data_IF_657281552909
#
_entry.id   IF_657281552909
#
_cell.length_a   1.000
_cell.length_b   1.000
_cell.length_c   1.000
_cell.angle_alpha   90.00
_cell.angle_beta   90.00
_cell.angle_gamma   90.00
#
_symmetry.space_group_name_H-M   'P 1'
#
loop_
_entity.id
_entity.type
_entity.pdbx_description
1 polymer ?
#
# COMPACT_ATOMS: atom_id res chain seq x y z
N UNK A 1 -25.14 -13.44 1.09
CA UNK A 1 -24.45 -14.30 1.92
C UNK A 1 -23.24 -13.82 3.20
N UNK A 2 -22.54 -14.59 3.87
CA UNK A 2 -21.57 -14.61 4.95
C UNK A 2 -20.16 -14.48 4.76
N UNK A 3 -19.35 -13.75 4.76
CA UNK A 3 -17.77 -13.77 4.84
C UNK A 3 -17.46 -13.52 5.82
N UNK A 4 -16.03 -14.62 6.23
CA UNK A 4 -14.89 -14.31 7.40
C UNK A 4 -13.73 -13.51 7.54
N UNK A 5 -13.26 -12.57 8.03
CA UNK A 5 -12.40 -12.32 8.35
C UNK A 5 -11.59 -12.20 9.70
N UNK A 6 -10.18 -12.34 9.41
CA UNK A 6 -9.44 -12.38 10.96
C UNK A 6 -8.38 -10.94 10.70
N UNK A 7 -8.99 -10.44 12.06
CA UNK A 7 -8.09 -9.29 12.17
C UNK A 7 -6.97 -9.45 13.44
N UNK A 8 -5.67 -8.89 13.55
CA UNK A 8 -4.93 -9.46 14.79
C UNK A 8 -4.94 -7.87 15.37
N UNK A 9 -5.40 -8.06 16.93
CA UNK A 9 -4.96 -7.22 18.19
C UNK A 9 -4.20 -7.37 19.21
N UNK A 10 -3.54 -7.26 19.55
CA UNK A 10 -3.03 -7.30 20.82
C UNK A 10 -2.89 -8.99 21.13
N UNK A 11 -2.13 -9.97 20.26
CA UNK A 11 -1.46 -11.10 20.23
C UNK A 11 -2.74 -12.41 20.22
N UNK A 12 -3.79 -11.70 19.67
CA UNK A 12 -4.87 -12.80 18.99
C UNK A 12 -5.38 -12.24 17.87
N UNK A 13 -6.04 -13.29 17.12
CA UNK A 13 -7.22 -12.95 15.94
C UNK A 13 -8.22 -12.85 16.20
N UNK A 14 -9.17 -11.84 15.87
CA UNK A 14 -10.28 -11.85 16.06
C UNK A 14 -10.93 -11.78 15.05
N UNK A 15 -12.04 -13.03 14.94
CA UNK A 15 -13.01 -13.00 13.80
C UNK A 15 -13.69 -11.99 13.58
N UNK A 16 -13.91 -11.71 12.47
CA UNK A 16 -15.02 -10.96 11.79
C UNK A 16 -15.84 -10.96 10.59
N UNK A 17 -16.86 -11.05 10.89
CA UNK A 17 -17.92 -12.04 9.84
C UNK A 17 -18.85 -10.15 9.51
N UNK A 18 -18.74 -10.41 8.00
CA UNK A 18 -19.65 -9.08 7.45
C UNK A 18 -20.31 -9.82 6.06
N UNK A 19 -21.70 -9.09 5.90
CA UNK A 19 -22.51 -9.84 5.06
C UNK A 19 -22.15 -8.49 3.23
N UNK A 20 -22.25 -9.15 2.41
CA UNK A 20 -22.20 -8.24 0.89
C UNK A 20 -22.45 -7.03 0.44
N UNK A 21 -23.55 -6.66 1.73
CA UNK A 21 -24.34 -5.01 1.48
C UNK A 21 -23.03 -4.34 1.33
N UNK A 22 -22.25 -3.92 0.00
CA UNK A 22 -21.48 -2.90 -0.02
C UNK A 22 -21.59 -1.57 -0.07
N UNK A 23 -21.43 -0.39 0.42
CA UNK A 23 -21.54 0.79 0.11
C UNK A 23 -21.35 1.05 -1.33
N UNK A 24 -22.38 2.05 -2.12
CA UNK A 24 -22.53 2.39 -3.02
C UNK A 24 -22.61 4.19 -3.86
N UNK A 25 -22.18 4.81 -4.52
CA UNK A 25 -22.21 5.68 -4.94
C UNK A 25 -22.58 6.24 -6.77
N UNK A 26 -23.68 6.79 -6.94
CA UNK A 26 -23.81 6.07 -8.62
C UNK A 26 -23.36 4.80 -8.96
N UNK A 27 -23.85 3.87 -8.45
CA UNK A 27 -23.59 3.00 -9.19
C UNK A 27 -21.93 2.02 -8.85
N UNK A 28 -21.44 2.56 -8.16
CA UNK A 28 -19.51 2.49 -7.51
C UNK A 28 -19.54 2.38 -6.95
N UNK A 29 -18.71 1.35 -6.31
CA UNK A 29 -18.36 1.07 -4.62
C UNK A 29 -17.73 2.38 -4.28
N UNK A 30 -18.09 2.71 -3.03
CA UNK A 30 -17.87 4.26 -2.51
C UNK A 30 -16.48 4.13 -2.00
N UNK A 31 -15.91 3.10 -1.68
CA UNK A 31 -14.51 2.44 -0.97
C UNK A 31 -13.83 1.43 -2.10
N UNK A 32 -13.20 0.46 -1.47
CA UNK A 32 -12.27 -0.15 -2.06
C UNK A 32 -12.60 -0.55 -3.58
N UNK A 33 -12.12 -0.49 -4.57
CA UNK A 33 -12.91 -0.65 -6.18
C UNK A 33 -12.38 -2.37 -6.33
N UNK A 34 -13.37 -2.87 -6.99
CA UNK A 34 -13.12 -4.19 -7.30
C UNK A 34 -11.45 -4.60 -8.10
N UNK A 35 -11.29 -5.61 -7.72
CA UNK A 35 -10.17 -5.47 -8.58
C UNK A 35 -9.83 -6.24 -9.65
N UNK A 36 -8.87 -6.07 -10.59
CA UNK A 36 -8.71 -7.00 -12.02
C UNK A 36 -10.13 -7.24 -12.89
N UNK A 37 -9.93 -7.91 -13.95
CA UNK A 37 -11.44 -8.49 -15.00
C UNK A 37 -10.53 -10.12 -14.78
N UNK A 38 -11.99 -10.89 -14.47
CA UNK A 38 -12.55 -10.65 -13.74
C UNK A 38 -12.93 -9.88 -12.91
N UNK A 39 -14.20 -9.02 -12.32
CA UNK A 39 -14.32 -8.12 -10.82
C UNK A 39 -14.34 -8.81 -9.71
N UNK A 40 -13.25 -8.79 -9.05
CA UNK A 40 -13.26 -9.30 -7.60
C UNK A 40 -13.29 -8.38 -6.62
N UNK A 41 -14.57 -8.63 -5.42
CA UNK A 41 -14.61 -7.85 -4.76
C UNK A 41 -14.18 -8.48 -2.70
N UNK A 42 -13.20 -9.28 -3.00
CA UNK A 42 -12.59 -9.43 -1.63
C UNK A 42 -11.94 -7.69 -1.11
N UNK A 43 -11.46 -7.86 -1.71
CA UNK A 43 -10.56 -6.08 -1.32
C UNK A 43 -11.74 -5.29 -0.54
N UNK A 44 -12.44 -4.97 -1.01
CA UNK A 44 -13.89 -4.62 -0.06
C UNK A 44 -14.69 -5.08 0.45
N UNK A 45 -14.73 -6.44 0.45
CA UNK A 45 -15.60 -7.16 1.91
C UNK A 45 -14.18 -7.24 2.89
N UNK A 46 -12.42 -7.05 3.12
CA UNK A 46 -12.04 -6.61 3.85
C UNK A 46 -11.67 -5.27 4.03
N UNK A 47 -11.99 -4.74 2.95
CA UNK A 47 -11.87 -3.21 4.02
C UNK A 47 -13.43 -3.05 4.66
N UNK A 48 -14.43 -3.77 4.51
CA UNK A 48 -16.13 -3.38 5.10
C UNK A 48 -15.44 -4.02 6.73
N UNK A 49 -14.64 -5.04 6.52
CA UNK A 49 -14.58 -5.99 7.99
C UNK A 49 -13.62 -5.10 8.60
N UNK A 50 -12.38 -4.54 7.93
CA UNK A 50 -12.03 -3.58 8.91
C UNK A 50 -12.30 -2.48 9.25
N UNK A 51 -13.32 -1.62 8.34
CA UNK A 51 -14.02 -0.76 9.41
C UNK A 51 -15.44 -1.42 9.99
N UNK A 52 -15.62 -2.53 9.92
CA UNK A 52 -16.38 -2.80 11.43
C UNK A 52 -15.67 -3.12 12.63
N UNK A 53 -14.52 -3.69 12.60
CA UNK A 53 -13.72 -3.50 13.65
C UNK A 53 -13.20 -2.15 14.40
N UNK A 54 -13.15 -1.37 13.36
CA UNK A 54 -13.15 -0.06 13.81
C UNK A 54 -13.88 0.67 13.76
N UNK A 55 -15.46 0.06 13.82
CA UNK A 55 -16.66 1.04 14.34
C UNK A 55 -17.08 1.57 13.02
N UNK A 56 -16.34 2.36 11.82
CA UNK A 56 -16.95 2.80 10.55
C UNK A 56 -16.18 3.21 9.76
N UNK A 57 -16.77 3.09 8.71
CA UNK A 57 -15.89 3.91 7.37
C UNK A 57 -14.52 4.83 7.68
N UNK A 58 -14.88 5.60 8.59
CA UNK A 58 -14.56 7.36 8.25
C UNK A 58 -13.15 7.02 9.47
N UNK A 59 -13.37 5.78 10.36
CA UNK A 59 -12.51 5.32 11.41
C UNK A 59 -10.97 4.73 10.49
N UNK A 60 -11.52 4.61 9.43
CA UNK A 60 -9.93 3.62 9.08
C UNK A 60 -9.60 4.82 7.67
N UNK A 61 -10.64 5.57 7.29
CA UNK A 61 -9.69 6.88 6.60
C UNK A 61 -8.80 7.80 6.89
N UNK A 62 -8.26 7.39 7.71
CA UNK A 62 -7.30 7.42 8.39
C UNK A 62 -6.29 7.26 9.36
N UNK A 63 -5.12 7.09 9.28
CA UNK A 63 -3.99 5.92 10.13
C UNK A 63 -2.65 5.70 10.07
N UNK A 64 -2.05 5.03 10.77
CA UNK A 64 -0.76 4.65 10.29
C UNK A 64 -0.13 3.67 9.00
N UNK A 65 0.08 3.15 8.42
CA UNK A 65 -0.21 2.09 7.74
C UNK A 65 1.24 0.80 8.13
N UNK A 66 1.61 1.30 8.98
CA UNK A 66 2.19 0.13 9.95
C UNK A 66 1.33 -0.84 11.14
N UNK A 67 0.39 0.17 11.39
CA UNK A 67 -0.98 -0.84 12.32
C UNK A 67 -1.59 -1.43 11.35
N UNK A 68 -1.49 -0.92 10.62
CA UNK A 68 -2.84 -2.03 9.45
C UNK A 68 -1.99 -2.73 8.79
N UNK A 69 -0.95 -2.70 8.60
CA UNK A 69 0.16 -4.20 8.72
C UNK A 69 -0.19 -4.83 9.36
N UNK A 70 0.58 -4.72 10.18
CA UNK A 70 0.27 -5.52 12.07
C UNK A 70 -1.39 -5.75 11.79
N UNK A 71 -2.19 -5.19 11.64
CA UNK A 71 -3.37 -5.68 12.28
C UNK A 71 -3.89 -6.89 11.54
N UNK A 72 -3.58 -6.51 9.78
CA UNK A 72 -3.78 -7.31 8.96
C UNK A 72 -2.86 -8.80 8.71
N UNK A 73 -1.92 -9.13 9.50
CA UNK A 73 -0.40 -9.97 9.17
C UNK A 73 -0.57 -10.32 10.75
N UNK A 74 -0.59 -9.79 11.45
CA UNK A 74 -0.02 -10.09 12.89
C UNK A 74 1.92 -9.86 13.00
N UNK A 75 2.24 -9.22 11.72
CA UNK A 75 3.74 -8.83 11.70
C UNK A 75 4.14 -7.67 12.40
N UNK A 76 5.51 -8.01 13.16
CA UNK A 76 5.96 -6.34 13.98
C UNK A 76 6.48 -5.72 12.47
N UNK A 77 6.01 -4.79 12.47
CA UNK A 77 6.32 -3.66 11.26
C UNK A 77 7.82 -2.63 12.22
N UNK A 78 8.88 -2.64 11.07
CA UNK A 78 9.74 -1.32 11.31
C UNK A 78 9.66 -0.21 10.07
N UNK A 79 10.07 0.85 10.48
CA UNK A 79 9.95 1.57 9.84
C UNK A 79 12.05 2.66 9.67
N UNK A 80 12.09 3.09 8.34
CA UNK A 80 13.49 3.58 8.21
C UNK A 80 13.19 5.25 7.44
N UNK A 81 13.77 5.72 8.23
CA UNK A 81 13.74 6.88 7.02
C UNK A 81 14.72 7.32 6.19
N UNK A 82 14.57 7.46 4.95
CA UNK A 82 16.08 7.46 4.08
C UNK A 82 16.78 8.17 4.48
N UNK A 83 16.41 9.57 5.15
CA UNK A 83 17.41 10.70 5.72
C UNK A 83 18.39 10.22 6.63
N UNK A 84 18.21 9.03 7.28
CA UNK A 84 18.47 8.97 8.96
C UNK A 84 19.59 7.28 8.84
N UNK A 85 19.70 6.96 7.15
CA UNK A 85 20.56 5.72 7.41
C UNK A 85 21.53 5.71 5.96
N UNK A 86 22.49 5.36 6.46
CA UNK A 86 23.06 5.37 4.57
C UNK A 86 22.92 4.15 3.79
N UNK A 87 22.80 4.80 2.61
CA UNK A 87 22.38 4.07 1.50
C UNK A 87 22.42 2.75 2.00
N UNK A 88 24.10 1.97 2.02
CA UNK A 88 24.23 0.78 2.00
C UNK A 88 23.61 0.22 2.88
N UNK A 89 23.49 0.75 4.19
CA UNK A 89 22.65 -0.20 4.82
C UNK A 89 21.39 -0.16 5.22
N UNK A 90 21.07 0.71 4.30
CA UNK A 90 19.27 0.41 4.13
C UNK A 90 19.20 -0.85 2.80
N UNK A 91 19.66 -0.71 2.28
CA UNK A 91 19.77 -1.53 0.83
C UNK A 91 19.76 -3.13 1.44
N UNK A 92 21.14 -3.35 2.70
CA UNK A 92 21.08 -4.04 3.40
C UNK A 92 19.99 -4.87 3.78
N UNK A 93 19.75 -3.94 4.56
CA UNK A 93 18.28 -4.07 5.38
C UNK A 93 17.10 -5.06 4.11
N UNK A 94 16.64 -4.11 3.87
CA UNK A 94 15.46 -4.06 2.39
C UNK A 94 16.11 -5.69 1.88
N UNK A 95 16.86 -5.82 1.25
CA UNK A 95 17.50 -6.90 0.50
C UNK A 95 17.64 -8.30 1.26
N UNK A 96 17.78 -8.10 2.60
CA UNK A 96 17.76 -9.16 3.68
C UNK A 96 16.00 -9.55 3.90
N UNK A 97 15.33 -8.56 3.90
CA UNK A 97 14.09 -8.19 4.36
C UNK A 97 13.04 -9.12 3.11
N UNK A 98 13.66 -8.44 2.22
CA UNK A 98 13.02 -9.18 0.76
C UNK A 98 13.57 -10.78 0.91
N UNK A 99 14.64 -11.19 1.45
CA UNK A 99 15.29 -12.55 0.95
C UNK A 99 14.58 -13.36 2.22
N UNK A 100 13.94 -12.79 2.97
CA UNK A 100 13.20 -13.38 4.51
C UNK A 100 11.30 -13.14 4.10
N UNK A 101 11.03 -12.74 2.94
CA UNK A 101 9.60 -12.63 2.08
C UNK A 101 9.06 -11.88 2.58
N UNK A 102 9.69 -10.99 3.99
CA UNK A 102 8.86 -9.83 4.52
C UNK A 102 8.54 -8.78 3.48
N UNK A 103 7.02 -8.10 4.30
CA UNK A 103 6.26 -7.22 3.41
C UNK A 103 7.02 -5.51 3.72
N UNK A 104 6.98 -5.61 2.79
CA UNK A 104 7.96 -4.05 2.05
C UNK A 104 7.29 -2.81 1.33
N UNK A 105 7.06 -1.76 2.09
CA UNK A 105 6.14 -0.72 1.90
C UNK A 105 7.14 0.16 1.70
N UNK A 106 6.93 1.57 0.90
CA UNK A 106 7.49 2.59 1.08
C UNK A 106 6.46 3.38 0.52
N UNK A 107 6.75 5.18 0.80
CA UNK A 107 6.10 5.96 -0.03
C UNK A 107 6.78 7.17 0.40
N UNK A 108 6.60 8.33 -0.60
CA UNK A 108 6.98 9.60 -0.62
C UNK A 108 6.63 10.12 0.32
N UNK A 109 7.41 11.52 1.05
CA UNK A 109 7.12 12.23 1.60
C UNK A 109 7.49 13.90 1.84
N UNK A 110 7.01 14.90 1.55
CA UNK A 110 7.26 15.79 2.32
C UNK A 110 6.82 16.65 3.65
N UNK A 111 5.77 15.66 3.86
CA UNK A 111 5.23 16.27 5.73
C UNK A 111 5.15 14.75 5.96
N UNK A 112 5.38 14.40 7.45
CA UNK A 112 4.69 13.37 8.66
C UNK A 112 3.46 13.20 7.97
N UNK A 113 3.37 11.75 7.24
CA UNK A 113 1.84 10.78 6.61
C UNK A 113 0.68 11.55 7.87
N UNK A 114 0.16 12.53 7.39
CA UNK A 114 -1.31 12.56 7.75
C UNK A 114 -1.98 12.07 6.68
N UNK A 115 -2.83 10.54 6.97
CA UNK A 115 -3.72 10.08 6.48
C UNK A 115 -4.92 10.56 5.32
N UNK A 116 -4.77 12.34 5.49
CA UNK A 116 -5.93 12.78 4.36
C UNK A 116 -4.96 13.05 3.12
N UNK A 117 -5.04 11.40 2.63
CA UNK A 117 -4.91 11.10 1.23
C UNK A 117 -4.68 9.07 0.24
N UNK A 118 -5.44 8.43 1.04
CA UNK A 118 -5.29 7.22 0.31
C UNK A 118 -6.71 7.89 -0.24
N UNK A 119 -7.10 8.50 -0.93
CA UNK A 119 -8.13 8.84 -2.09
C UNK A 119 -7.82 7.47 -2.78
N UNK A 120 -8.39 7.17 -2.39
CA UNK A 120 -9.08 5.75 -3.85
C UNK A 120 -10.28 6.71 -4.59
N UNK A 121 -9.74 7.47 -5.72
CA UNK A 121 -10.05 7.55 -7.00
C UNK A 121 -11.86 8.44 -6.44
N UNK A 122 -11.52 9.53 -5.70
CA UNK A 122 -12.26 10.86 -6.08
C UNK A 122 -12.39 11.30 -7.39
N UNK A 123 -13.01 11.10 -8.48
CA UNK A 123 -13.32 11.47 -10.17
C UNK A 123 -12.97 13.08 -9.74
N UNK A 124 -11.92 14.19 -9.61
CA UNK A 124 -11.83 15.16 -9.89
C UNK A 124 -13.03 15.60 -10.85
N UNK A 125 -13.74 16.33 -9.68
CA UNK A 125 -14.94 17.39 -10.89
C UNK A 125 -13.82 18.38 -11.88
N UNK A 126 -14.15 18.10 -13.02
CA UNK A 126 -13.04 19.02 -14.00
C UNK A 126 -13.09 20.12 -13.68
N UNK A 127 -11.82 20.56 -14.02
CA UNK A 127 -11.06 21.59 -13.82
C UNK A 127 -10.17 21.96 -12.65
N UNK A 128 -8.56 21.44 -13.06
CA UNK A 128 -7.73 22.57 -13.19
C UNK A 128 -6.35 21.13 -13.21
N UNK A 129 -5.52 21.69 -14.11
CA UNK A 129 -3.94 21.14 -14.41
C UNK A 129 -3.63 20.42 -13.13
N UNK A 130 -3.52 19.33 -12.56
CA UNK A 130 -3.10 18.72 -11.20
C UNK A 130 -1.41 18.80 -11.65
N UNK A 131 -1.46 20.01 -10.54
CA UNK A 131 0.13 20.43 -10.38
C UNK A 131 0.63 19.12 -8.82
N UNK A 132 1.66 19.36 -9.10
CA UNK A 132 2.61 17.35 -8.41
C UNK A 132 2.32 17.24 -6.80
N UNK A 133 1.30 17.67 -6.40
CA UNK A 133 1.09 17.58 -4.91
C UNK A 133 0.20 16.22 -4.81
N UNK A 134 -0.02 15.46 -6.30
CA UNK A 134 -1.62 14.53 -5.88
C UNK A 134 -0.43 12.94 -5.91
N UNK A 135 1.18 13.21 -6.30
CA UNK A 135 2.16 12.25 -6.50
C UNK A 135 2.76 12.10 -5.19
N UNK A 136 2.58 12.74 -4.21
CA UNK A 136 3.52 13.30 -3.18
C UNK A 136 2.65 11.98 -2.06
N UNK A 137 1.61 11.40 -1.83
CA UNK A 137 0.84 10.42 -1.17
C UNK A 137 0.80 9.12 -1.36
N UNK A 138 1.61 8.67 -2.26
CA UNK A 138 1.29 6.90 -2.79
C UNK A 138 2.43 6.14 -1.91
N UNK A 139 1.10 5.32 -1.34
CA UNK A 139 1.93 3.96 -0.92
C UNK A 139 2.07 2.94 -1.80
N UNK A 140 3.42 2.64 -1.87
CA UNK A 140 4.53 1.82 -3.06
C UNK A 140 4.74 0.65 -2.44
N UNK A 141 4.96 -0.64 -3.01
CA UNK A 141 5.30 -2.07 -2.64
C UNK A 141 6.42 -2.07 -3.25
N UNK A 142 7.72 -2.31 -2.41
CA UNK A 142 9.00 -2.99 -2.88
C UNK A 142 8.54 -4.92 -3.49
N UNK A 143 8.88 -4.62 -4.64
CA UNK A 143 8.27 -6.20 -4.91
C UNK A 143 9.62 -7.16 -5.32
N UNK A 144 10.96 -6.50 -5.49
CA UNK A 144 12.27 -6.87 -5.37
C UNK A 144 13.31 -6.04 -4.41
N UNK A 145 14.38 -6.85 -4.25
CA UNK A 145 15.55 -6.17 -4.09
C UNK A 145 16.51 -6.82 -4.77
N UNK A 146 17.37 -6.53 -5.43
CA UNK A 146 18.66 -7.59 -6.76
C UNK A 146 19.98 -6.71 -6.27
N UNK A 147 21.10 -7.29 -6.60
CA UNK A 147 22.48 -6.64 -7.87
C UNK A 147 22.55 -7.05 -9.05
N UNK A 148 23.22 -6.46 -9.98
CA UNK A 148 23.21 -6.63 -11.36
C UNK A 148 24.51 -6.09 -11.78
N UNK A 149 25.27 -7.08 -12.10
CA UNK A 149 26.27 -6.95 -12.25
C UNK A 149 26.48 -6.01 -13.82
N UNK A 150 27.62 -4.52 -13.29
CA UNK A 150 27.96 -3.58 -14.17
C UNK A 150 28.96 -4.39 -15.29
N UNK A 151 28.94 -3.36 -16.11
CA UNK A 151 30.49 -3.51 -17.26
C UNK A 151 31.57 -3.47 -17.03
N UNK A 152 31.61 -2.45 -15.79
CA UNK A 152 33.14 -1.94 -15.20
C UNK A 152 33.24 -3.16 -14.28
N UNK A 153 32.51 -3.87 -13.86
CA UNK A 153 32.82 -5.00 -12.56
C UNK A 153 32.10 -5.02 -11.42
N UNK A 154 31.36 -3.52 -11.12
CA UNK A 154 30.96 -3.23 -9.73
C UNK A 154 29.26 -3.67 -10.04
N UNK A 155 29.04 -4.13 -8.86
CA UNK A 155 27.45 -4.53 -8.33
C UNK A 155 26.55 -3.70 -8.39
N UNK A 156 25.82 -3.24 -9.07
CA UNK A 156 24.50 -2.36 -8.90
C UNK A 156 23.35 -2.67 -8.29
N UNK A 157 23.31 -2.09 -7.01
CA UNK A 157 21.92 -2.70 -5.98
C UNK A 157 20.64 -1.92 -6.67
N UNK A 158 19.41 -2.60 -6.82
CA UNK A 158 18.49 -2.25 -7.58
C UNK A 158 17.24 -2.69 -6.76
N UNK A 159 16.28 -2.23 -6.74
CA UNK A 159 14.74 -2.11 -5.71
C UNK A 159 13.89 -1.99 -6.99
N UNK A 160 12.77 -3.00 -7.24
CA UNK A 160 11.88 -3.20 -8.01
C UNK A 160 10.66 -2.13 -7.12
N UNK A 161 10.16 -1.18 -7.43
CA UNK A 161 8.97 -0.59 -6.78
C UNK A 161 7.46 -0.69 -7.22
N UNK A 162 6.68 -1.24 -7.13
CA UNK A 162 5.04 -1.20 -7.79
C UNK A 162 3.93 -0.13 -6.92
N UNK A 163 3.64 0.18 -7.88
CA UNK A 163 2.36 1.08 -7.18
C UNK A 163 1.47 0.14 -7.90
N UNK A 164 0.60 0.12 -6.20
CA UNK A 164 -0.78 -1.00 -6.68
C UNK A 164 -2.03 -0.44 -7.11
N UNK A 165 -1.87 1.22 -7.55
CA UNK A 165 -3.21 1.35 -8.15
C UNK A 165 -2.87 2.41 -9.38
N UNK A 166 -1.80 2.21 -10.01
CA UNK A 166 -1.41 2.38 -11.07
C UNK A 166 -1.62 1.41 -12.11
N UNK A 167 -2.98 1.76 -13.03
CA UNK A 167 -3.06 0.63 -14.47
C UNK A 167 -2.37 0.22 -15.46
N UNK A 168 -1.64 -0.26 -15.04
CA UNK A 168 -0.29 -0.30 -15.65
C UNK A 168 0.60 0.40 -16.22
N UNK A 169 0.59 1.72 -16.10
CA UNK A 169 1.34 2.90 -16.49
C UNK A 169 2.63 2.96 -15.81
N UNK A 170 3.87 3.28 -16.71
CA UNK A 170 5.03 3.22 -15.89
C UNK A 170 4.83 4.32 -15.26
N UNK A 171 5.41 4.54 -13.73
CA UNK A 171 5.45 5.74 -13.49
C UNK A 171 6.68 6.36 -13.19
N UNK A 172 7.94 5.57 -13.67
CA UNK A 172 9.28 5.71 -13.85
C UNK A 172 9.80 5.54 -15.26
N UNK A 173 10.22 6.28 -15.81
CA UNK A 173 10.74 6.62 -17.35
C UNK A 173 12.11 6.91 -17.34
N UNK A 174 13.30 6.54 -16.13
CA UNK A 174 14.37 7.13 -16.09
C UNK A 174 14.82 5.91 -16.37
N UNK A 175 16.35 5.80 -15.76
CA UNK A 175 17.05 4.44 -16.27
C UNK A 175 16.38 3.09 -15.32
N UNK A 176 16.77 1.93 -15.95
CA UNK A 176 15.93 0.38 -15.30
C UNK A 176 14.39 0.85 -15.52
N UNK A 177 13.66 1.48 -16.30
CA UNK A 177 12.35 1.73 -16.64
C UNK A 177 11.88 0.39 -17.55
N UNK A 178 11.04 -0.43 -17.73
CA UNK A 178 10.45 -1.10 -18.46
C UNK A 178 10.26 -0.95 -20.11
#
# INVERSE_FOLDING_TARGET
CAFQFHVWRFGEWREIIVDDYLPVIDGHLAYCSSLGSPPEFWGALLEKAYAKFHKAYEAIETGNPLNALTDLTGDVCEHYSVRNVTQLDLFHILYISYSNRSHICCWLNKECLKLKGFLCHQKSQKGSRGTGEEFLKRLMIVTAATKFPMLDGNMLSVLRIKDPYCNGQPLWNGDFSS
#
